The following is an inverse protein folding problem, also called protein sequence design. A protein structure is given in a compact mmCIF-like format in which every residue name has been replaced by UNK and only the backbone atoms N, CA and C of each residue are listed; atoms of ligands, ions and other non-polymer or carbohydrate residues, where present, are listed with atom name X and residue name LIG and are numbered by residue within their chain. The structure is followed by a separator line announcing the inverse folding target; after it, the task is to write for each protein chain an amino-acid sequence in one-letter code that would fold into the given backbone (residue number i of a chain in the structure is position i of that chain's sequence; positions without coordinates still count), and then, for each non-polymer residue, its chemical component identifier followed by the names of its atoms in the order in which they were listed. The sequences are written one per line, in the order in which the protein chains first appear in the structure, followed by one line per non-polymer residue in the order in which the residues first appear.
data_IF_321541723805
#
_entry.id   IF_321541723805
#
_cell.length_a   1.000
_cell.length_b   1.000
_cell.length_c   1.000
_cell.angle_alpha   90.00
_cell.angle_beta   90.00
_cell.angle_gamma   90.00
#
_symmetry.space_group_name_H-M   'P 1'
#
loop_
_entity.id
_entity.type
_entity.pdbx_description
1 polymer ?
#
# COMPACT_ATOMS: atom_id res chain seq x y z
N UNK A 1 -6.36 -11.00 0.57
CA UNK A 1 -7.40 -12.40 -0.59
C UNK A 1 -7.25 -13.21 0.17
N UNK A 2 -7.93 -14.32 -0.16
CA UNK A 2 -8.00 -15.60 0.82
C UNK A 2 -8.85 -16.71 -0.60
N UNK A 3 -8.41 -16.38 -1.79
CA UNK A 3 -9.19 -17.23 -2.88
C UNK A 3 -8.52 -18.46 -3.45
N UNK A 4 -8.78 -19.09 -4.42
CA UNK A 4 -8.10 -20.22 -5.25
C UNK A 4 -7.82 -21.20 -3.98
N UNK A 5 -8.51 -21.72 -3.19
CA UNK A 5 -8.61 -23.07 -2.14
C UNK A 5 -9.79 -23.56 -2.66
N UNK A 6 -10.30 -23.49 -3.17
CA UNK A 6 -11.65 -24.03 -3.52
C UNK A 6 -11.79 -25.35 -3.95
N UNK A 7 -10.67 -26.02 -4.56
CA UNK A 7 -10.14 -27.41 -5.00
C UNK A 7 -9.58 -28.37 -3.55
N UNK A 8 -9.68 -27.77 -2.66
CA UNK A 8 -9.20 -28.16 -1.37
C UNK A 8 -10.49 -28.80 -1.14
N UNK A 9 -10.48 -30.65 -0.50
CA UNK A 9 -11.56 -31.31 -0.62
C UNK A 9 -12.30 -30.64 1.38
N UNK A 10 -11.26 -30.77 2.08
CA UNK A 10 -12.31 -30.29 3.48
C UNK A 10 -12.79 -28.83 3.04
N UNK A 11 -12.40 -28.31 2.19
CA UNK A 11 -13.18 -26.89 2.57
C UNK A 11 -14.69 -27.00 1.41
N UNK A 12 -14.67 -28.18 0.30
CA UNK A 12 -15.84 -28.35 -0.34
C UNK A 12 -17.22 -27.88 0.23
N UNK A 13 -17.44 -28.41 1.29
CA UNK A 13 -18.66 -27.95 1.93
C UNK A 13 -19.18 -26.59 2.58
N UNK A 14 -17.69 -25.76 2.85
CA UNK A 14 -17.81 -24.55 3.60
C UNK A 14 -18.10 -23.34 2.09
N UNK A 15 -17.46 -23.96 1.05
CA UNK A 15 -17.27 -23.13 -0.50
C UNK A 15 -18.48 -23.97 -1.35
N UNK A 16 -19.57 -24.65 -1.23
CA UNK A 16 -20.28 -25.15 -2.33
C UNK A 16 -20.93 -23.99 -2.78
N UNK A 17 -21.09 -23.68 -3.56
CA UNK A 17 -22.07 -22.08 -4.05
C UNK A 17 -21.58 -21.16 -4.00
N UNK A 18 -20.42 -20.72 -3.35
CA UNK A 18 -19.89 -19.60 -3.32
C UNK A 18 -19.38 -19.23 -4.59
N UNK A 19 -19.39 -17.46 -4.77
CA UNK A 19 -19.22 -17.04 -6.15
C UNK A 19 -17.88 -17.08 -6.03
N UNK A 20 -17.10 -16.69 -7.59
CA UNK A 20 -15.34 -16.91 -7.57
C UNK A 20 -14.69 -15.65 -6.48
N UNK A 21 -15.56 -14.42 -6.48
CA UNK A 21 -15.23 -13.58 -5.38
C UNK A 21 -15.78 -13.69 -4.13
N UNK A 22 -15.09 -14.24 -3.15
CA UNK A 22 -15.34 -13.87 -2.27
C UNK A 22 -15.13 -13.11 -0.73
N UNK A 23 -16.92 -12.57 -0.53
CA UNK A 23 -16.98 -11.26 0.74
C UNK A 23 -16.26 -12.21 1.98
N UNK A 24 -15.37 -10.72 2.96
CA UNK A 24 -15.23 -11.13 3.91
C UNK A 24 -15.81 -11.60 5.03
N UNK A 25 -15.93 -12.08 5.72
CA UNK A 25 -16.57 -13.09 6.89
C UNK A 25 -17.65 -13.67 6.36
N UNK A 26 -17.95 -14.22 5.03
CA UNK A 26 -18.17 -14.85 4.23
C UNK A 26 -18.42 -16.71 4.65
N UNK A 27 -18.92 -17.74 4.86
CA UNK A 27 -18.71 -19.27 5.28
C UNK A 27 -17.41 -19.85 4.71
N UNK A 28 -17.18 -19.83 3.27
CA UNK A 28 -16.28 -19.88 2.74
C UNK A 28 -14.87 -19.08 3.09
N UNK A 29 -14.95 -17.64 2.78
CA UNK A 29 -14.16 -17.05 3.38
C UNK A 29 -13.16 -17.55 4.55
N UNK A 30 -14.00 -17.51 5.78
CA UNK A 30 -13.64 -17.72 7.38
C UNK A 30 -13.19 -19.29 7.41
N UNK A 31 -13.55 -20.53 6.62
CA UNK A 31 -13.35 -22.07 6.27
C UNK A 31 -11.50 -21.71 5.83
N UNK A 32 -11.87 -21.06 4.71
CA UNK A 32 -10.15 -20.88 4.09
C UNK A 32 -8.88 -20.18 4.95
N UNK A 33 -9.43 -19.27 5.70
CA UNK A 33 -8.55 -18.72 6.72
C UNK A 33 -8.23 -19.76 7.74
N UNK A 34 -9.36 -20.64 8.48
CA UNK A 34 -9.35 -21.65 9.32
C UNK A 34 -8.44 -22.63 8.55
N UNK A 35 -8.12 -23.15 7.60
CA UNK A 35 -7.33 -24.14 7.07
C UNK A 35 -6.05 -23.32 6.68
N UNK A 36 -5.90 -21.95 6.33
CA UNK A 36 -4.32 -21.42 6.27
C UNK A 36 -3.58 -21.65 7.69
N UNK A 37 -4.36 -21.01 8.87
CA UNK A 37 -4.02 -21.20 9.87
C UNK A 37 -3.71 -22.55 10.58
N UNK A 38 -4.56 -23.93 10.19
CA UNK A 38 -4.16 -25.21 10.46
C UNK A 38 -3.04 -25.30 9.67
N UNK A 39 -2.85 -25.11 8.44
CA UNK A 39 -1.37 -25.47 7.85
C UNK A 39 -0.57 -25.04 8.14
N UNK A 40 -0.62 -23.91 8.79
CA UNK A 40 0.99 -23.19 9.06
C UNK A 40 1.36 -24.18 10.08
N UNK A 41 0.14 -24.39 11.62
CA UNK A 41 0.33 -25.03 12.61
C UNK A 41 0.78 -26.71 12.10
N UNK A 42 0.01 -26.77 11.16
CA UNK A 42 1.15 -28.51 10.47
C UNK A 42 2.39 -28.23 10.21
N UNK A 43 2.71 -27.00 9.41
CA UNK A 43 3.99 -26.97 9.01
C UNK A 43 4.98 -26.99 9.75
N UNK A 44 4.72 -26.14 11.25
CA UNK A 44 5.99 -25.49 11.52
C UNK A 44 5.90 -26.89 13.17
N UNK A 45 4.59 -27.81 13.30
CA UNK A 45 5.11 -29.20 14.07
C UNK A 45 5.96 -29.65 13.53
N UNK A 46 5.99 -30.04 11.91
CA UNK A 46 6.87 -31.08 11.16
C UNK A 46 8.16 -30.14 11.22
N UNK A 47 8.48 -28.73 10.92
CA UNK A 47 9.88 -28.30 11.32
C UNK A 47 10.38 -29.06 12.47
N UNK A 48 9.41 -28.95 13.90
CA UNK A 48 10.42 -29.35 15.13
C UNK A 48 10.12 -30.65 15.52
N UNK A 49 9.31 -31.27 14.82
CA UNK A 49 9.69 -33.03 14.72
C UNK A 49 11.34 -33.14 13.86
N UNK A 50 11.60 -32.66 12.79
CA UNK A 50 13.06 -32.73 12.47
C UNK A 50 14.20 -31.47 13.35
N UNK A 51 13.58 -31.38 13.79
CA UNK A 51 14.54 -30.06 15.10
C UNK A 51 14.84 -28.72 14.62
N UNK A 52 14.00 -27.99 14.28
CA UNK A 52 13.93 -26.93 13.54
C UNK A 52 12.94 -26.14 14.00
N UNK A 53 13.17 -25.00 15.08
CA UNK A 53 12.51 -24.66 16.03
C UNK A 53 12.98 -23.15 16.01
N UNK A 54 12.04 -22.56 17.14
CA UNK A 54 12.21 -20.85 17.30
C UNK A 54 13.79 -20.40 18.46
N UNK A 55 13.70 -22.10 18.96
CA UNK A 55 15.07 -22.03 20.09
C UNK A 55 16.66 -21.69 18.96
N UNK A 56 16.39 -22.32 17.85
CA UNK A 56 17.70 -22.26 16.40
C UNK A 56 17.41 -21.60 15.34
N UNK A 57 16.33 -21.29 15.26
CA UNK A 57 15.99 -21.16 13.19
C UNK A 57 14.93 -19.29 13.79
N UNK A 58 15.20 -18.53 12.49
CA UNK A 58 15.07 -17.21 12.61
C UNK A 58 13.49 -17.74 11.54
N UNK A 59 12.33 -17.20 12.20
CA UNK A 59 11.18 -17.66 11.25
C UNK A 59 10.80 -16.26 11.15
N UNK A 60 10.71 -15.90 9.79
CA UNK A 60 9.98 -14.38 9.34
C UNK A 60 8.51 -14.78 8.29
N UNK A 61 7.42 -14.23 8.71
CA UNK A 61 6.50 -14.44 7.93
C UNK A 61 5.57 -13.16 8.07
N UNK A 62 5.48 -12.32 6.63
CA UNK A 62 4.89 -10.99 6.07
C UNK A 62 4.13 -11.59 5.35
N UNK A 63 3.37 -10.38 4.90
CA UNK A 63 2.29 -10.37 3.28
C UNK A 63 3.47 -9.59 2.60
N UNK A 64 3.07 -8.89 1.59
CA UNK A 64 3.64 -7.85 0.79
C UNK A 64 2.62 -6.82 0.42
N UNK A 65 1.61 -7.45 0.84
CA UNK A 65 0.73 -6.08 0.92
C UNK A 65 -1.16 -6.70 1.38
N UNK A 66 -1.66 -5.36 1.88
CA UNK A 66 -3.31 -5.60 1.95
C UNK A 66 -3.99 -5.47 0.57
N UNK A 67 -5.23 -5.87 0.86
CA UNK A 67 -6.27 -5.84 -0.13
C UNK A 67 -7.24 -4.93 0.47
N UNK A 68 -8.08 -4.31 -0.62
CA UNK A 68 -9.09 -3.75 -0.72
C UNK A 68 -10.28 -4.49 -0.92
N UNK A 69 -11.77 -4.37 -0.51
CA UNK A 69 -12.62 -5.12 -0.76
C UNK A 69 -13.84 -4.63 -1.87
N UNK A 70 -13.73 -4.58 -3.02
CA UNK A 70 -14.39 -4.01 -4.12
C UNK A 70 -15.85 -4.51 -4.22
N UNK A 71 -17.01 -4.31 -3.51
CA UNK A 71 -18.04 -4.72 -3.49
C UNK A 71 -19.34 -3.88 -2.15
N UNK A 72 -19.88 -4.66 -1.79
CA UNK A 72 -21.05 -4.22 -0.59
C UNK A 72 -19.66 -5.13 0.44
N UNK A 73 -20.07 -3.75 1.58
CA UNK A 73 -19.28 -3.95 2.99
C UNK A 73 -19.80 -3.38 3.89
N UNK A 74 -19.93 -3.19 5.29
CA UNK A 74 -20.59 -2.79 6.06
C UNK A 74 -20.55 -1.09 6.33
N UNK A 75 -21.45 -0.43 6.53
CA UNK A 75 -21.30 1.27 6.13
C UNK A 75 -20.86 1.75 4.95
N UNK A 76 -21.35 0.62 3.89
CA UNK A 76 -21.15 1.42 2.20
C UNK A 76 -22.48 1.49 1.67
N UNK A 77 -22.85 1.74 0.36
CA UNK A 77 -24.48 2.17 -0.24
C UNK A 77 -24.98 0.24 -0.21
N UNK A 78 -24.12 -0.38 -0.14
CA UNK A 78 -24.59 -1.64 -0.02
C UNK A 78 -24.11 -2.60 0.70
N UNK A 79 -24.91 -3.15 1.73
CA UNK A 79 -24.47 -3.73 3.05
C UNK A 79 -24.35 -5.16 2.87
N UNK A 80 -23.65 -5.83 3.52
CA UNK A 80 -24.16 -7.24 4.35
C UNK A 80 -25.48 -7.86 4.86
N UNK A 81 -25.61 -9.09 4.72
CA UNK A 81 -26.81 -9.06 5.71
C UNK A 81 -26.25 -10.48 6.79
N UNK A 82 -26.67 -10.47 8.11
CA UNK A 82 -27.09 -9.58 9.13
C UNK A 82 -26.38 -8.68 8.84
N UNK A 83 -27.42 -7.19 9.40
CA UNK A 83 -26.26 -5.91 9.69
C UNK A 83 -25.47 -6.36 10.96
N UNK A 84 -25.50 -7.16 11.77
CA UNK A 84 -24.24 -7.91 12.76
C UNK A 84 -23.29 -8.96 12.59
N UNK A 85 -23.51 -8.87 11.35
CA UNK A 85 -22.20 -9.96 10.87
C UNK A 85 -20.74 -9.37 11.46
N UNK A 86 -20.22 -10.56 11.28
CA UNK A 86 -18.79 -10.01 11.70
C UNK A 86 -18.06 -11.38 11.33
N UNK A 87 -18.13 -12.40 10.99
CA UNK A 87 -17.30 -13.95 10.33
C UNK A 87 -17.21 -14.53 11.33
N UNK A 88 -16.13 -13.90 12.05
CA UNK A 88 -15.26 -14.80 13.01
C UNK A 88 -15.14 -13.33 14.08
N UNK A 89 -14.65 -14.31 15.54
CA UNK A 89 -13.92 -13.30 16.63
C UNK A 89 -12.73 -14.25 16.65
N UNK A 90 -11.78 -12.56 17.08
CA UNK A 90 -10.90 -13.29 18.04
C UNK A 90 -10.63 -12.91 19.30
N UNK A 91 -10.12 -14.07 19.96
CA UNK A 91 -9.41 -14.46 21.61
C UNK A 91 -8.35 -14.89 21.56
N UNK A 92 -7.22 -14.28 22.20
CA UNK A 92 -6.04 -14.44 21.94
C UNK A 92 -5.54 -14.80 20.62
N UNK A 93 -4.71 -16.19 20.41
CA UNK A 93 -4.64 -16.66 19.02
C UNK A 93 -5.48 -17.54 18.59
N UNK A 94 -7.02 -17.31 19.20
CA UNK A 94 -7.38 -18.59 18.80
C UNK A 94 -8.76 -17.63 17.90
N UNK A 95 -9.00 -17.65 16.64
CA UNK A 95 -10.26 -17.60 15.74
C UNK A 95 -11.23 -17.97 15.33
N UNK A 96 -12.55 -17.85 15.84
CA UNK A 96 -13.58 -18.47 16.21
C UNK A 96 -15.11 -17.92 15.40
N UNK A 97 -15.14 -19.16 13.86
CA UNK A 97 -16.50 -18.25 13.36
C UNK A 97 -17.44 -17.72 14.47
N UNK A 98 -18.39 -16.64 13.78
CA UNK A 98 -19.35 -16.16 14.29
C UNK A 98 -20.55 -15.65 13.29
N UNK A 99 -20.87 -14.81 13.34
CA UNK A 99 -22.22 -14.66 12.22
C UNK A 99 -22.04 -14.34 11.23
N UNK A 100 -21.63 -15.41 10.71
CA UNK A 100 -21.28 -15.34 8.58
C UNK A 100 -22.30 -14.06 8.05
N UNK A 101 -20.61 -13.40 7.30
CA UNK A 101 -21.93 -12.30 6.89
C UNK A 101 -22.33 -12.84 4.61
N UNK A 102 -23.08 -12.41 4.60
CA UNK A 102 -23.89 -13.09 3.15
C UNK A 102 -24.09 -11.95 2.68
N UNK A 103 -24.02 -11.70 1.05
CA UNK A 103 -23.92 -10.69 0.32
C UNK A 103 -25.11 -10.83 -0.95
N UNK A 104 -25.41 -9.67 -1.08
CA UNK A 104 -26.86 -9.86 -2.34
C UNK A 104 -25.68 -10.35 -3.91
N UNK A 105 -26.39 -11.24 -4.41
CA UNK A 105 -26.13 -11.20 -6.05
C UNK A 105 -25.95 -9.99 -6.37
N UNK A 106 -24.46 -9.84 -7.22
CA UNK A 106 -24.36 -9.31 -7.98
C UNK A 106 -23.65 -7.33 -7.14
N UNK A 107 -23.11 -7.81 -5.58
CA UNK A 107 -23.30 -7.00 -5.29
C UNK A 107 -21.45 -7.16 -4.62
N UNK A 108 -20.64 -7.95 -5.46
CA UNK A 108 -19.31 -8.09 -5.07
C UNK A 108 -18.35 -8.22 -6.47
N UNK A 109 -17.79 -7.53 -6.36
CA UNK A 109 -16.75 -7.30 -7.59
C UNK A 109 -16.06 -5.81 -8.18
N UNK A 110 -14.53 -6.01 -8.52
CA UNK A 110 -14.47 -5.28 -8.86
C UNK A 110 -14.75 -4.37 -9.96
N UNK A 111 -14.11 -3.22 -10.49
CA UNK A 111 -15.31 -2.32 -11.12
C UNK A 111 -14.20 -1.84 -12.54
N UNK A 112 -14.19 -2.71 -13.68
CA UNK A 112 -13.36 -3.09 -14.66
C UNK A 112 -13.05 -1.77 -15.66
N UNK A 113 -12.66 -1.20 -15.88
CA UNK A 113 -12.56 0.56 -16.85
C UNK A 113 -11.60 0.31 -18.07
N UNK A 114 -12.03 0.45 -19.06
CA UNK A 114 -11.92 0.91 -19.73
C UNK A 114 -10.91 2.49 -20.15
N UNK A 115 -10.31 2.89 -19.65
CA UNK A 115 -9.49 4.40 -19.49
C UNK A 115 -9.83 5.10 -21.05
N UNK A 116 -9.50 4.16 -22.03
CA UNK A 116 -9.31 5.21 -23.72
C UNK A 116 -10.46 5.57 -24.19
N UNK A 117 -11.51 4.61 -23.33
CA UNK A 117 -12.85 4.75 -23.87
C UNK A 117 -13.74 5.52 -22.70
N UNK A 118 -13.30 5.81 -21.71
CA UNK A 118 -13.79 7.14 -21.09
C UNK A 118 -13.03 8.64 -21.48
N UNK A 119 -11.83 8.51 -21.63
CA UNK A 119 -11.33 9.32 -21.94
C UNK A 119 -11.65 10.31 -23.42
N UNK A 120 -11.84 8.89 -24.45
CA UNK A 120 -12.38 9.96 -25.93
C UNK A 120 -14.04 9.71 -25.30
N UNK A 121 -14.78 9.62 -24.74
CA UNK A 121 -16.12 9.71 -24.54
C UNK A 121 -16.54 10.72 -23.55
N UNK A 122 -15.67 10.97 -22.62
CA UNK A 122 -16.01 12.15 -21.63
C UNK A 122 -15.37 13.54 -22.66
N UNK A 123 -13.65 13.59 -22.36
CA UNK A 123 -12.96 14.91 -22.45
C UNK A 123 -12.75 15.02 -24.64
N UNK A 124 -12.46 13.44 -25.23
CA UNK A 124 -12.38 13.30 -26.70
C UNK A 124 -10.92 13.65 -26.41
N UNK A 125 -10.15 13.49 -25.32
CA UNK A 125 -8.74 12.75 -25.87
C UNK A 125 -8.30 11.54 -26.17
N UNK A 126 -7.49 11.38 -27.13
CA UNK A 126 -6.99 10.34 -28.10
C UNK A 126 -5.66 10.76 -28.06
N UNK A 127 -4.97 11.16 -27.08
CA UNK A 127 -3.28 10.95 -27.01
C UNK A 127 -2.89 9.29 -27.16
N UNK A 128 -2.11 8.66 -27.59
CA UNK A 128 -1.57 7.61 -27.35
C UNK A 128 -0.63 7.05 -26.52
N UNK A 129 -1.27 6.08 -25.69
CA UNK A 129 -0.36 5.49 -24.54
C UNK A 129 -0.30 4.00 -24.24
N UNK A 130 0.47 3.79 -23.23
CA UNK A 130 0.30 2.19 -23.13
C UNK A 130 -0.15 2.47 -21.31
N UNK A 131 -0.52 1.44 -21.04
CA UNK A 131 -0.34 1.27 -19.08
C UNK A 131 -0.90 0.01 -18.53
N UNK A 132 0.09 0.12 -17.49
CA UNK A 132 -0.12 -1.45 -17.00
C UNK A 132 -1.50 -1.53 -16.52
N UNK A 133 -2.12 -2.37 -17.20
CA UNK A 133 -3.31 -2.84 -16.41
C UNK A 133 -3.81 -3.10 -14.72
N UNK A 134 -3.92 -2.47 -13.90
CA UNK A 134 -3.88 -2.21 -12.37
C UNK A 134 -4.67 -1.24 -12.16
N UNK A 135 -5.26 -1.14 -10.72
CA UNK A 135 -5.77 -0.17 -10.02
C UNK A 135 -5.12 1.06 -9.37
N UNK A 136 -3.78 1.23 -9.58
CA UNK A 136 -2.59 1.87 -10.06
C UNK A 136 -1.70 2.03 -10.71
N UNK A 137 -2.69 2.35 -11.87
CA UNK A 137 -1.89 2.11 -13.32
C UNK A 137 -0.75 3.52 -13.85
N UNK A 138 0.09 2.64 -14.39
CA UNK A 138 1.31 3.84 -14.86
C UNK A 138 1.28 4.10 -16.23
N UNK A 139 1.19 5.37 -16.58
CA UNK A 139 0.80 5.67 -17.85
C UNK A 139 2.11 6.11 -18.86
N UNK A 140 1.95 5.01 -19.98
CA UNK A 140 3.76 5.29 -20.92
C UNK A 140 3.70 6.22 -22.28
N UNK A 141 3.09 7.73 -22.35
CA UNK A 141 3.39 8.46 -23.32
C UNK A 141 3.63 8.00 -25.04
N UNK A 142 3.14 8.02 -25.61
CA UNK A 142 4.15 7.74 -27.11
C UNK A 142 4.89 8.94 -27.45
N UNK A 143 5.72 8.23 -27.25
CA UNK A 143 6.88 8.77 -28.31
C UNK A 143 8.21 9.66 -26.63
N UNK A 144 7.36 9.23 -25.48
CA UNK A 144 7.99 9.69 -24.19
C UNK A 144 8.23 11.51 -24.45
N UNK A 145 7.30 11.94 -24.76
CA UNK A 145 7.67 13.39 -23.94
C UNK A 145 7.61 13.86 -22.47
N UNK A 146 8.45 14.90 -22.60
CA UNK A 146 8.61 15.43 -21.29
C UNK A 146 7.47 16.00 -20.63
N UNK A 147 7.00 15.49 -19.24
CA UNK A 147 6.42 16.39 -18.07
C UNK A 147 5.52 17.34 -18.55
N UNK A 148 5.93 18.45 -18.94
CA UNK A 148 6.08 19.83 -19.15
C UNK A 148 4.99 19.97 -20.96
N UNK A 149 5.32 19.19 -21.05
CA UNK A 149 4.73 18.84 -22.78
C UNK A 149 3.15 19.38 -22.93
N UNK A 150 2.25 19.74 -23.76
CA UNK A 150 1.16 19.97 -23.99
C UNK A 150 -0.06 19.00 -23.86
N UNK A 151 0.56 18.10 -24.53
CA UNK A 151 0.01 16.33 -24.62
C UNK A 151 -0.22 16.36 -23.47
N UNK A 152 1.09 16.02 -22.13
CA UNK A 152 1.11 15.63 -21.20
C UNK A 152 0.27 15.73 -20.45
N UNK A 153 0.55 17.18 -20.12
CA UNK A 153 -0.56 18.19 -19.48
C UNK A 153 -2.13 17.94 -20.07
N UNK A 154 -2.49 17.62 -21.06
CA UNK A 154 -3.70 17.92 -21.30
C UNK A 154 -4.10 16.35 -20.98
N UNK A 155 -3.41 15.23 -20.99
CA UNK A 155 -3.59 13.62 -20.80
C UNK A 155 -3.88 13.69 -19.20
N UNK A 156 -2.99 14.29 -18.63
CA UNK A 156 -2.96 14.61 -16.95
C UNK A 156 -4.44 15.60 -16.51
N UNK A 157 -4.91 16.18 -16.96
CA UNK A 157 -6.12 16.93 -16.29
C UNK A 157 -7.27 15.85 -16.85
N UNK A 158 -7.19 15.49 -17.98
CA UNK A 158 -8.28 14.55 -18.31
C UNK A 158 -8.61 13.38 -18.08
N UNK A 159 -7.64 12.83 -17.31
CA UNK A 159 -7.59 11.57 -17.02
C UNK A 159 -7.99 12.24 -15.16
N UNK A 160 -7.35 12.73 -14.88
CA UNK A 160 -8.44 13.73 -13.46
C UNK A 160 -9.31 14.07 -13.60
N UNK A 161 -10.31 13.93 -14.56
CA UNK A 161 -11.43 14.30 -14.80
C UNK A 161 -12.51 12.93 -15.21
N UNK A 162 -11.84 12.00 -15.42
CA UNK A 162 -12.71 11.13 -15.38
C UNK A 162 -13.35 11.12 -14.41
N UNK A 163 -15.11 10.30 -14.89
CA UNK A 163 -15.81 10.15 -13.62
C UNK A 163 -16.35 8.23 -13.93
N UNK A 164 -16.77 7.84 -13.19
CA UNK A 164 -17.38 6.63 -13.51
C UNK A 164 -18.67 6.39 -12.08
N UNK A 165 -19.40 5.63 -12.99
CA UNK A 165 -20.70 4.98 -11.13
C UNK A 165 -20.09 4.04 -10.43
N UNK A 166 -19.78 4.23 -9.49
CA UNK A 166 -19.30 3.52 -8.56
C UNK A 166 -21.09 2.60 -7.24
N UNK A 167 -21.33 1.85 -7.58
CA UNK A 167 -22.56 1.39 -6.64
C UNK A 167 -22.68 0.96 -5.56
N UNK A 168 -21.18 0.60 -5.12
CA UNK A 168 -20.23 0.82 -4.17
C UNK A 168 -20.65 2.09 -2.96
N UNK A 169 -20.16 2.98 -3.74
CA UNK A 169 -20.20 4.25 -3.15
C UNK A 169 -21.52 5.03 -2.68
N UNK A 170 -22.53 4.67 -3.90
CA UNK A 170 -23.62 5.22 -4.06
C UNK A 170 -23.72 6.58 -5.25
N UNK A 171 -23.09 6.65 -5.98
CA UNK A 171 -23.39 7.23 -7.46
C UNK A 171 -22.21 7.45 -8.04
N UNK A 172 -21.80 8.20 -9.44
CA UNK A 172 -21.03 8.71 -9.64
C UNK A 172 -19.98 9.41 -9.46
N UNK A 173 -18.77 9.30 -9.28
CA UNK A 173 -17.40 9.65 -9.02
C UNK A 173 -16.31 10.12 -9.81
N UNK A 174 -15.32 10.71 -9.15
CA UNK A 174 -14.08 10.86 -9.83
C UNK A 174 -13.06 9.10 -10.01
N UNK A 175 -12.76 8.89 -10.66
CA UNK A 175 -11.82 7.63 -10.52
C UNK A 175 -10.80 7.74 -10.14
N UNK A 176 -10.30 8.75 -9.73
CA UNK A 176 -8.45 9.08 -9.04
C UNK A 176 -9.02 9.68 -7.34
N UNK A 177 -8.01 9.10 -6.92
CA UNK A 177 -7.24 9.75 -5.80
C UNK A 177 -6.66 10.40 -5.87
N UNK A 178 -5.12 10.01 -6.53
CA UNK A 178 -4.17 10.57 -6.73
C UNK A 178 -3.66 10.60 -7.79
N UNK A 179 -2.79 11.70 -8.56
CA UNK A 179 -1.79 11.57 -9.43
C UNK A 179 -0.40 11.94 -9.13
N UNK A 180 0.78 11.27 -9.96
CA UNK A 180 2.10 11.51 -9.28
C UNK A 180 2.24 11.72 -10.81
N UNK A 181 3.32 13.42 -11.07
CA UNK A 181 4.14 13.23 -11.87
C UNK A 181 5.38 12.85 -11.29
N UNK A 182 6.46 12.35 -12.89
CA UNK A 182 7.84 12.28 -12.78
C UNK A 182 9.07 13.04 -11.18
N UNK A 183 8.15 13.51 -10.97
CA UNK A 183 9.27 14.87 -9.68
C UNK A 183 8.25 13.76 -8.46
N UNK A 184 7.37 13.60 -8.09
CA UNK A 184 6.34 12.95 -7.14
C UNK A 184 6.63 11.40 -7.13
N UNK A 185 6.83 10.67 -8.70
CA UNK A 185 7.23 9.35 -9.21
C UNK A 185 8.79 9.20 -8.09
N UNK A 186 9.31 9.60 -8.51
CA UNK A 186 10.68 9.98 -7.68
C UNK A 186 10.94 9.79 -6.39
N UNK A 187 9.93 10.85 -5.34
CA UNK A 187 9.67 11.09 -4.15
C UNK A 187 9.19 9.29 -3.54
N UNK A 188 8.06 8.87 -4.60
CA UNK A 188 7.54 7.74 -3.93
C UNK A 188 8.51 6.41 -4.44
N UNK A 189 9.74 6.58 -5.15
CA UNK A 189 10.67 5.71 -5.67
C UNK A 189 10.06 4.46 -6.52
N UNK A 190 9.03 5.46 -7.57
CA UNK A 190 8.76 4.96 -8.58
C UNK A 190 9.31 5.02 -10.14
N UNK A 191 10.42 5.45 -9.59
CA UNK A 191 11.64 5.73 -10.86
C UNK A 191 12.83 4.35 -11.03
N UNK A 192 12.70 3.96 -12.52
CA UNK A 192 13.54 2.82 -12.58
C UNK A 192 14.65 2.99 -13.08
N UNK A 193 15.47 1.95 -12.58
CA UNK A 193 16.72 1.82 -13.17
C UNK A 193 16.70 1.87 -14.77
N UNK A 194 15.93 1.60 -15.33
CA UNK A 194 15.74 1.45 -16.82
C UNK A 194 14.75 2.41 -17.00
N UNK A 195 15.22 3.42 -17.79
CA UNK A 195 14.15 4.59 -18.43
C UNK A 195 12.99 4.23 -18.91
N UNK A 196 13.35 2.88 -19.77
CA UNK A 196 12.16 2.86 -20.26
C UNK A 196 10.82 2.07 -19.93
N UNK A 197 11.36 1.96 -18.37
CA UNK A 197 10.10 1.02 -17.25
C UNK A 197 9.87 2.43 -16.59
N UNK A 198 10.46 3.50 -16.42
CA UNK A 198 9.70 4.62 -16.07
C UNK A 198 8.72 5.25 -16.90
N UNK A 199 7.29 5.59 -15.95
CA UNK A 199 6.12 6.17 -16.51
C UNK A 199 6.05 7.63 -16.97
N UNK A 200 5.42 7.95 -17.95
CA UNK A 200 5.64 9.54 -17.79
C UNK A 200 4.47 10.29 -16.56
N UNK A 201 3.55 9.65 -15.90
CA UNK A 201 2.80 10.08 -14.83
C UNK A 201 2.42 8.62 -14.43
N UNK A 202 1.52 8.64 -12.84
CA UNK A 202 1.25 7.48 -12.17
C UNK A 202 -0.44 8.23 -11.92
N UNK A 203 -0.78 7.03 -11.94
CA UNK A 203 -2.31 7.27 -10.97
C UNK A 203 -2.35 6.46 -10.13
N UNK A 204 -3.31 6.65 -8.70
CA UNK A 204 -4.00 6.01 -7.82
C UNK A 204 -5.30 6.25 -7.72
N UNK A 205 -6.10 4.69 -8.72
CA UNK A 205 -7.43 5.24 -8.56
C UNK A 205 -8.13 5.11 -6.86
N UNK A 206 -9.52 5.16 -7.08
CA UNK A 206 -10.28 4.68 -6.03
C UNK A 206 -10.01 3.21 -5.89
N UNK A 207 -9.90 2.66 -5.29
CA UNK A 207 -9.50 0.93 -4.93
C UNK A 207 -10.51 0.07 -5.42
N UNK A 208 -12.31 0.43 -5.70
CA UNK A 208 -12.93 -0.47 -6.84
C UNK A 208 -12.85 -0.59 -7.70
N UNK A 209 -12.10 0.17 -8.62
CA UNK A 209 -11.86 0.44 -9.80
C UNK A 209 -10.21 -0.39 -10.72
N UNK A 210 -10.56 -1.34 -11.24
CA UNK A 210 -9.72 -1.83 -12.05
C UNK A 210 -9.47 -1.38 -13.53
N UNK A 211 -8.10 -0.24 -14.02
CA UNK A 211 -7.80 0.44 -14.81
C UNK A 211 -7.08 -0.55 -16.31
N UNK A 212 -7.89 -0.47 -17.07
CA UNK A 212 -6.81 -0.71 -18.66
C UNK A 212 -7.14 -0.21 -19.31
N UNK A 213 -6.20 -0.12 -20.41
CA UNK A 213 -6.42 0.51 -21.94
C UNK A 213 -6.60 -0.03 -22.77
N UNK A 214 -7.27 -0.87 -23.00
CA UNK A 214 -7.72 -1.69 -23.71
C UNK A 214 -9.34 -1.76 -23.58
N UNK A 215 -10.14 -2.17 -24.58
CA UNK A 215 -12.09 -2.61 -24.55
C UNK A 215 -12.23 -3.55 -23.47
N UNK A 216 -12.90 -3.30 -22.83
CA UNK A 216 -13.45 -4.64 -21.88
C UNK A 216 -13.70 -5.73 -22.53
N UNK A 217 -13.22 -7.28 -21.83
CA UNK A 217 -14.03 -8.30 -23.43
C UNK A 217 -15.29 -9.06 -22.30
N UNK A 218 -15.03 -10.41 -22.26
CA UNK A 218 -15.99 -11.13 -21.45
C UNK A 218 -17.31 -10.41 -21.14
N UNK A 219 -17.98 -10.51 -20.04
CA UNK A 219 -19.50 -10.22 -19.68
C UNK A 219 -19.74 -8.84 -19.88
N UNK A 220 -18.22 -8.03 -20.16
CA UNK A 220 -18.11 -6.37 -19.93
C UNK A 220 -17.93 -6.21 -21.60
N UNK A 221 -18.01 -7.37 -22.80
CA UNK A 221 -17.66 -6.02 -23.39
C UNK A 221 -18.50 -5.32 -24.14
N UNK A 222 -18.01 -4.08 -24.39
CA UNK A 222 -19.02 -2.48 -25.12
C UNK A 222 -19.50 -1.56 -24.35
N UNK A 223 -19.09 -1.99 -22.63
CA UNK A 223 -19.02 -0.84 -21.75
C UNK A 223 -17.63 -0.25 -21.32
N UNK A 224 -17.62 0.79 -20.96
CA UNK A 224 -16.53 1.61 -20.69
C UNK A 224 -16.15 1.47 -19.12
N UNK A 225 -17.16 1.08 -18.21
CA UNK A 225 -16.94 0.96 -16.94
C UNK A 225 -18.14 -0.86 -16.75
N UNK A 226 -17.23 -1.52 -16.21
CA UNK A 226 -18.67 -2.51 -15.81
C UNK A 226 -18.06 -3.39 -14.22
N UNK A 227 -19.03 -3.84 -13.62
CA UNK A 227 -18.66 -4.69 -12.64
C UNK A 227 -17.95 -6.32 -12.86
N UNK A 228 -17.00 -6.75 -12.95
CA UNK A 228 -16.59 -8.04 -13.13
C UNK A 228 -16.99 -8.81 -11.56
N UNK A 229 -17.51 -9.67 -11.86
CA UNK A 229 -17.67 -10.43 -10.32
C UNK A 229 -16.62 -12.03 -10.11
N UNK A 230 -15.82 -11.84 -10.98
CA UNK A 230 -14.74 -12.75 -10.26
C UNK A 230 -13.63 -12.10 -10.07
N UNK A 231 -13.25 -10.80 -9.65
CA UNK A 231 -12.22 -10.58 -9.03
C UNK A 231 -13.19 -9.50 -7.60
N UNK A 232 -12.58 -9.43 -6.92
CA UNK A 232 -13.05 -8.45 -5.95
C UNK A 232 -11.87 -7.47 -4.43
N UNK A 233 -11.08 -8.40 -4.59
CA UNK A 233 -9.75 -7.52 -4.04
C UNK A 233 -8.31 -7.07 -4.70
N UNK A 234 -8.64 -5.96 -4.18
CA UNK A 234 -8.01 -5.44 -5.54
C UNK A 234 -6.92 -4.12 -4.40
N UNK A 235 -5.75 -4.27 -5.26
CA UNK A 235 -4.51 -3.76 -4.24
C UNK A 235 -3.38 -2.89 -5.21
N UNK A 236 -2.73 -2.26 -4.96
CA UNK A 236 -1.47 -1.04 -5.59
C UNK A 236 -1.95 0.29 -4.82
N UNK A 237 -2.96 0.30 -5.17
CA UNK A 237 -3.59 2.07 -4.62
C UNK A 237 -2.98 2.66 -3.36
N UNK A 238 -2.78 4.11 -3.21
CA UNK A 238 -2.69 4.70 -2.14
C UNK A 238 -4.03 4.79 -0.69
N UNK A 239 -3.87 3.49 -0.74
CA UNK A 239 -5.14 3.47 0.73
C UNK A 239 -4.61 2.63 1.94
N UNK A 240 -4.91 2.90 2.66
CA UNK A 240 -4.56 2.28 4.34
C UNK A 240 -4.52 0.75 4.37
N UNK A 241 -6.09 0.36 4.07
CA UNK A 241 -6.09 -0.86 3.70
C UNK A 241 -4.95 -1.57 3.32
N UNK A 242 -4.53 -1.66 1.81
CA UNK A 242 -3.58 -1.60 1.28
C UNK A 242 -2.18 -1.47 1.27
N UNK A 243 -1.99 -0.84 1.85
CA UNK A 243 -0.65 -0.18 2.47
C UNK A 243 -0.26 -0.54 3.77
N UNK A 244 -0.90 -0.97 4.64
CA UNK A 244 -1.01 -1.60 6.07
C UNK A 244 -0.75 -3.13 6.28
N UNK A 245 0.29 -3.64 6.40
CA UNK A 245 0.90 -4.85 6.58
C UNK A 245 1.07 -5.55 8.26
N UNK A 246 1.16 -6.68 8.12
CA UNK A 246 1.65 -7.16 9.13
C UNK A 246 3.44 -7.80 9.18
N UNK A 247 4.19 -8.37 9.95
CA UNK A 247 5.31 -8.97 10.42
C UNK A 247 5.46 -9.44 11.55
N UNK A 248 5.98 -11.03 11.58
CA UNK A 248 5.83 -11.57 12.47
C UNK A 248 7.39 -12.12 12.55
N UNK A 249 8.22 -11.69 13.04
CA UNK A 249 9.52 -12.63 14.15
C UNK A 249 9.58 -13.53 15.15
N UNK A 250 10.15 -14.70 14.40
CA UNK A 250 10.11 -15.69 15.78
C UNK A 250 11.48 -16.72 15.84
N UNK A 251 12.31 -16.00 16.64
CA UNK A 251 13.52 -16.90 16.60
C UNK A 251 14.71 -16.25 17.65
N UNK A 252 16.17 -16.89 17.52
CA UNK A 252 17.00 -16.49 18.56
C UNK A 252 17.07 -14.71 18.50
N UNK A 253 17.69 -14.09 19.16
CA UNK A 253 17.71 -12.35 19.21
C UNK A 253 15.87 -11.99 19.26
N UNK A 254 15.10 -12.42 19.57
CA UNK A 254 13.89 -11.38 18.52
C UNK A 254 13.02 -11.51 20.19
N UNK A 255 12.69 -10.55 20.36
CA UNK A 255 11.80 -10.43 21.64
C UNK A 255 9.84 -10.91 21.66
N UNK A 256 9.71 -11.15 22.50
CA UNK A 256 8.44 -11.93 22.49
C UNK A 256 7.58 -10.58 23.09
N UNK A 257 6.67 -9.63 21.81
CA UNK A 257 6.22 -8.76 22.16
C UNK A 257 4.49 -9.33 22.15
N UNK A 258 4.58 -10.18 21.39
CA UNK A 258 3.13 -10.31 21.05
C UNK A 258 2.49 -9.56 20.07
N UNK A 259 1.40 -8.81 19.83
CA UNK A 259 1.13 -8.21 18.86
C UNK A 259 1.20 -6.78 19.60
N UNK A 260 2.33 -6.36 18.87
CA UNK A 260 2.65 -4.62 18.73
C UNK A 260 2.28 -4.04 17.47
N UNK A 261 1.07 -3.94 17.89
CA UNK A 261 0.20 -3.05 16.68
C UNK A 261 -1.23 -2.99 17.07
N UNK A 262 -2.07 -2.49 16.17
CA UNK A 262 -3.29 -2.83 16.49
C UNK A 262 -3.89 -4.13 16.56
N UNK A 263 -4.89 -3.63 17.10
CA UNK A 263 -5.90 -5.54 17.21
C UNK A 263 -6.78 -5.80 15.64
N UNK A 264 -6.52 -6.78 15.55
CA UNK A 264 -7.19 -7.63 14.25
C UNK A 264 -8.63 -6.79 13.33
N UNK A 265 -9.58 -6.29 14.60
CA UNK A 265 -10.78 -5.38 14.45
C UNK A 265 -10.27 -3.78 14.37
N UNK A 266 -9.13 -3.25 14.90
CA UNK A 266 -9.00 -2.15 14.79
C UNK A 266 -8.30 -1.21 13.67
N UNK A 267 -7.68 -2.55 12.60
CA UNK A 267 -7.30 -1.75 11.05
C UNK A 267 -8.02 -1.03 10.69
N UNK A 268 -6.81 -0.46 9.86
CA UNK A 268 -7.65 0.28 8.55
C UNK A 268 -8.07 -1.49 7.60
N UNK A 269 -9.65 -0.77 7.08
CA UNK A 269 -10.26 -1.89 6.14
C UNK A 269 -10.94 -0.95 5.31
N UNK A 270 -11.12 -1.65 4.30
CA UNK A 270 -12.98 -0.95 2.95
C UNK A 270 -13.91 -1.11 3.57
N UNK A 271 -14.44 -1.17 5.00
CA UNK A 271 -15.51 -0.65 5.10
C UNK A 271 -15.61 0.33 5.72
N UNK A 272 -17.07 1.41 5.65
CA UNK A 272 -17.59 2.86 5.85
C UNK A 272 -17.48 3.87 4.35
N UNK A 273 -17.89 5.04 4.84
CA UNK A 273 -18.03 5.83 3.72
C UNK A 273 -16.52 6.69 3.00
N UNK A 274 -15.45 6.27 3.88
CA UNK A 274 -14.08 6.49 3.05
C UNK A 274 -13.67 4.92 2.63
N UNK A 275 -13.90 4.18 2.42
CA UNK A 275 -13.54 2.87 1.98
C UNK A 275 -12.14 3.60 1.11
N UNK A 276 -11.30 2.82 1.22
CA UNK A 276 -10.03 2.84 0.17
C UNK A 276 -9.79 4.95 0.08
N UNK A 277 -10.54 5.18 0.94
CA UNK A 277 -9.79 7.36 1.35
C UNK A 277 -8.68 7.47 1.51
N UNK A 278 -8.52 6.50 3.05
CA UNK A 278 -7.81 6.65 4.03
C UNK A 278 -6.93 6.58 3.80
N UNK A 279 -5.01 7.21 3.78
CA UNK A 279 -3.87 7.24 3.31
C UNK A 279 -3.07 6.65 4.96
N UNK A 280 -1.94 5.84 4.65
CA UNK A 280 -1.41 5.41 6.13
C UNK A 280 -1.30 6.69 7.14
N UNK A 281 -0.79 7.52 6.27
CA UNK A 281 -0.31 8.99 7.08
C UNK A 281 -1.25 9.27 7.93
N UNK A 282 -2.45 9.03 7.52
CA UNK A 282 -4.05 9.76 8.43
C UNK A 282 -3.88 8.42 9.30
N UNK A 283 -3.66 7.80 9.24
CA UNK A 283 -4.33 6.74 9.98
C UNK A 283 -2.93 6.99 11.37
N UNK A 284 -3.81 6.11 12.77
CA UNK A 284 -2.83 6.34 14.50
C UNK A 284 -2.63 4.74 14.66
N UNK A 285 -1.77 4.38 13.78
CA UNK A 285 -1.52 2.91 14.04
C UNK A 285 -0.77 2.67 15.56
N UNK A 286 -0.69 1.75 15.75
CA UNK A 286 -0.59 1.64 17.65
C UNK A 286 1.11 0.83 16.65
N UNK A 287 2.15 0.84 17.38
CA UNK A 287 3.13 0.45 17.16
C UNK A 287 4.61 0.90 16.77
N UNK A 288 5.26 0.44 16.61
CA UNK A 288 6.59 1.44 16.05
C UNK A 288 6.76 1.50 14.20
N UNK A 289 6.95 2.48 13.93
CA UNK A 289 6.88 3.42 12.49
C UNK A 289 7.84 1.61 11.70
N UNK A 290 7.41 1.05 10.79
CA UNK A 290 8.38 -0.02 10.16
C UNK A 290 7.55 0.01 8.61
N UNK A 291 8.78 -0.07 7.21
CA UNK A 291 8.22 -0.45 5.84
C UNK A 291 8.99 -1.73 5.51
N UNK A 292 8.69 -2.96 4.66
CA UNK A 292 9.28 -3.98 4.19
C UNK A 292 10.27 -4.04 4.13
N UNK A 293 10.67 -2.70 3.71
CA UNK A 293 12.10 -2.40 3.14
C UNK A 293 13.35 -2.79 4.75
N UNK A 294 12.56 -2.70 5.81
CA UNK A 294 13.08 -3.52 7.44
C UNK A 294 13.85 -4.38 7.67
N UNK A 295 12.88 -5.63 6.70
CA UNK A 295 13.14 -6.94 7.11
C UNK A 295 14.33 -7.74 6.78
N UNK A 296 14.84 -7.60 5.82
CA UNK A 296 16.22 -7.57 5.15
C UNK A 296 17.12 -7.32 6.40
N UNK A 297 17.59 -6.00 6.85
CA UNK A 297 18.27 -5.74 7.12
C UNK A 297 18.33 -6.12 8.59
N UNK A 298 17.29 -6.26 8.92
CA UNK A 298 16.61 -7.23 10.77
C UNK A 298 17.03 -8.62 10.38
N UNK A 299 16.77 -8.96 9.22
CA UNK A 299 17.17 -10.72 9.12
C UNK A 299 18.74 -10.90 9.21
N UNK A 300 19.69 -9.80 8.20
CA UNK A 300 20.64 -9.92 8.58
C UNK A 300 21.39 -9.96 9.83
N UNK A 301 20.95 -8.75 10.05
CA UNK A 301 21.44 -8.34 12.12
C UNK A 301 21.22 -9.20 12.83
N UNK A 302 19.82 -10.46 12.65
CA UNK A 302 19.92 -10.96 13.80
C UNK A 302 20.56 -12.64 13.50
N UNK A 303 20.91 -12.56 12.40
CA UNK A 303 21.72 -14.09 11.68
C UNK A 303 23.28 -13.82 11.93
N UNK A 304 23.36 -12.66 12.44
CA UNK A 304 24.40 -12.17 12.12
C UNK A 304 25.47 -11.88 10.87
N UNK A 305 24.45 -11.84 9.93
CA UNK A 305 25.50 -11.51 8.01
C UNK A 305 25.32 -10.63 7.90
N UNK A 306 25.94 -10.09 6.78
CA UNK A 306 25.88 -8.90 6.00
C UNK A 306 25.79 -8.87 4.82
N UNK A 307 25.03 -8.06 3.80
CA UNK A 307 25.40 -7.99 2.59
C UNK A 307 26.60 -7.19 1.96
N UNK A 308 26.88 -7.04 0.67
CA UNK A 308 27.87 -6.35 0.08
C UNK A 308 27.36 -4.89 -0.48
N UNK A 309 26.30 -4.69 -0.43
CA UNK A 309 25.52 -3.26 -0.20
C UNK A 309 24.50 -2.86 0.47
N UNK A 310 24.36 -1.35 0.29
CA UNK A 310 23.54 -0.65 1.92
C UNK A 310 22.41 -1.12 1.15
N UNK A 311 21.73 -1.11 2.49
CA UNK A 311 20.16 -1.53 2.71
C UNK A 311 19.31 -0.52 2.94
N UNK A 312 18.15 -0.24 1.64
CA UNK A 312 17.12 0.82 2.39
C UNK A 312 16.57 1.41 3.38
N UNK A 313 16.17 0.20 4.13
CA UNK A 313 15.72 -0.02 5.44
C UNK A 313 16.84 0.21 6.57
N UNK A 314 15.82 0.04 7.65
CA UNK A 314 17.02 -0.09 9.06
C UNK A 314 16.45 -0.96 9.69
N UNK A 315 17.46 -1.50 10.70
CA UNK A 315 17.11 -2.48 11.36
C UNK A 315 16.36 -2.07 12.74
N UNK A 316 15.38 -2.64 12.73
CA UNK A 316 14.26 -3.02 13.44
C UNK A 316 14.23 -3.07 14.85
N UNK A 317 15.00 -1.70 15.50
CA UNK A 317 15.87 -2.33 17.22
C UNK A 317 14.58 -2.33 18.18
N UNK A 318 13.04 -1.82 17.84
CA UNK A 318 12.71 -2.20 18.94
C UNK A 318 12.23 -3.73 19.41
N UNK A 319 12.00 -4.64 18.34
CA UNK A 319 11.96 -6.02 17.70
C UNK A 319 13.47 -6.78 18.85
N UNK A 320 14.77 -6.21 18.75
CA UNK A 320 15.75 -6.80 18.67
C UNK A 320 16.06 -7.11 20.73
N UNK A 321 16.08 -8.49 21.30
CA UNK A 321 16.27 -8.67 22.21
C UNK A 321 17.77 -8.46 23.21
N UNK A 322 18.83 -8.16 22.29
CA UNK A 322 20.07 -7.67 22.71
C UNK A 322 20.50 -7.05 21.34
N UNK A 323 20.12 -5.78 21.61
CA UNK A 323 21.11 -4.59 20.36
C UNK A 323 22.30 -4.45 20.91
N UNK A 324 23.17 -4.09 19.81
CA UNK A 324 24.50 -3.63 20.27
C UNK A 324 24.83 -2.48 20.89
N UNK A 325 25.75 -1.81 21.25
CA UNK A 325 26.16 -0.43 21.52
C UNK A 325 26.19 0.38 20.52
N UNK A 326 26.12 0.41 19.37
CA UNK A 326 25.43 1.76 18.86
C UNK A 326 23.90 1.67 18.32
N UNK A 327 23.33 0.81 18.33
CA UNK A 327 22.14 0.51 18.11
C UNK A 327 21.06 0.55 19.44
N UNK A 328 21.62 0.35 20.44
CA UNK A 328 20.78 0.42 21.49
C UNK A 328 21.72 2.06 22.10
N UNK A 329 22.17 2.89 21.67
CA UNK A 329 21.90 4.55 21.91
C UNK A 329 20.74 5.23 22.25
N UNK A 330 20.87 5.82 22.53
CA UNK A 330 20.02 6.85 22.78
C UNK A 330 19.62 7.98 21.28
N UNK A 331 18.14 7.53 20.80
CA UNK A 331 18.03 8.53 20.34
C UNK A 331 18.52 7.79 18.60
N UNK A 332 18.38 6.40 18.59
CA UNK A 332 18.43 5.90 17.40
C UNK A 332 17.24 5.44 16.99
N UNK A 333 16.55 4.91 17.94
CA UNK A 333 14.63 4.41 17.56
C UNK A 333 14.46 5.50 17.16
N UNK A 334 14.20 6.83 17.62
CA UNK A 334 13.30 8.23 17.32
C UNK A 334 14.18 8.45 15.52
N UNK A 335 15.49 8.25 15.54
CA UNK A 335 15.74 8.42 14.18
C UNK A 335 15.37 7.80 13.26
N UNK A 336 15.42 6.51 13.31
CA UNK A 336 15.10 5.37 12.61
C UNK A 336 13.16 5.55 12.12
N UNK A 337 12.53 5.79 13.24
CA UNK A 337 11.05 6.14 12.88
C UNK A 337 10.79 8.06 11.89
N UNK A 338 11.27 8.63 12.61
CA UNK A 338 12.09 9.88 11.84
C UNK A 338 12.44 9.71 9.70
N UNK A 339 12.99 8.70 9.79
CA UNK A 339 13.96 8.06 8.79
C UNK A 339 12.38 7.57 7.75
N UNK A 340 11.80 6.73 8.39
CA UNK A 340 10.44 5.96 7.79
C UNK A 340 9.78 6.77 7.77
N UNK A 341 9.09 8.33 8.55
CA UNK A 341 8.09 8.93 7.75
C UNK A 341 8.61 10.06 6.63
N UNK A 342 9.87 10.18 6.90
CA UNK A 342 10.57 10.96 5.69
C UNK A 342 10.98 10.11 4.45
N UNK A 343 11.20 8.86 4.55
CA UNK A 343 11.67 8.05 3.08
C UNK A 343 10.62 7.02 2.79
N UNK A 344 10.07 6.29 3.69
CA UNK A 344 8.77 5.25 2.98
C UNK A 344 8.02 6.76 2.19
N UNK A 345 7.68 5.54 1.06
CA UNK A 345 6.58 5.50 -0.02
C UNK A 345 5.55 6.22 0.56
N UNK A 346 4.86 5.59 1.72
CA UNK A 346 3.42 5.80 2.50
C UNK A 346 3.84 6.59 3.94
N UNK A 347 5.16 6.75 4.40
CA UNK A 347 5.04 8.19 4.93
C UNK A 347 4.65 9.54 4.42
N UNK A 348 4.38 10.07 6.33
CA UNK A 348 4.06 11.70 6.29
C UNK A 348 4.67 12.48 5.02
N UNK A 349 5.74 12.65 4.49
CA UNK A 349 6.36 12.79 3.28
C UNK A 349 6.18 12.78 2.07
N UNK A 350 5.84 11.55 1.78
CA UNK A 350 5.14 11.08 0.22
C UNK A 350 4.13 11.78 0.36
N UNK A 351 2.98 11.35 1.18
CA UNK A 351 1.28 11.25 1.37
C UNK A 351 1.17 13.05 1.28
N UNK A 352 1.94 13.79 2.07
CA UNK A 352 1.83 15.65 1.83
C UNK A 352 2.23 16.15 0.24
N UNK A 353 3.47 15.11 -0.08
CA UNK A 353 4.03 15.59 -1.92
C UNK A 353 2.83 14.64 -2.54
N UNK A 354 1.90 14.17 -2.56
CA UNK A 354 1.82 13.51 -3.23
C UNK A 354 0.46 14.48 -3.31
N UNK A 355 -0.41 14.64 -2.34
CA UNK A 355 -1.45 15.68 -2.09
C UNK A 355 -1.19 16.87 -3.38
N UNK A 356 0.00 17.32 -2.92
CA UNK A 356 -0.10 19.08 -3.33
C UNK A 356 0.69 18.80 -4.78
N UNK A 357 1.00 17.23 -5.39
CA UNK A 357 1.18 17.10 -6.47
C UNK A 357 0.14 16.95 -7.66
N UNK A 358 -0.65 15.77 -6.96
CA UNK A 358 -2.12 15.62 -7.25
C UNK A 358 -3.02 17.36 -7.44
N UNK A 359 -2.89 18.44 -6.31
CA UNK A 359 -3.57 19.50 -6.42
C UNK A 359 -3.31 20.16 -7.42
N UNK A 360 -1.35 20.17 -7.85
CA UNK A 360 -1.15 20.91 -8.64
C UNK A 360 -0.99 20.40 -9.84
N UNK A 361 -1.69 19.30 -10.41
CA UNK A 361 -1.87 18.48 -11.55
C UNK A 361 -3.32 19.01 -11.85
N UNK A 362 -4.22 19.09 -10.89
CA UNK A 362 -5.16 19.64 -10.98
C UNK A 362 -5.58 21.28 -11.44
N UNK A 363 -4.48 21.75 -11.45
CA UNK A 363 -4.65 23.17 -11.28
C UNK A 363 -4.47 23.99 -12.72
N UNK A 364 -5.96 24.30 -13.05
CA UNK A 364 -5.86 25.39 -14.15
C UNK A 364 -5.74 26.76 -14.29
N UNK A 365 -4.11 26.89 -14.08
CA UNK A 365 -3.68 28.28 -13.69
C UNK A 365 -3.10 28.41 -14.86
N UNK A 366 -3.31 29.81 -15.57
CA UNK A 366 -2.91 30.14 -16.90
C UNK A 366 -1.09 29.80 -16.60
N UNK A 367 -1.30 29.25 -18.14
CA UNK A 367 0.30 28.86 -18.65
C UNK A 367 0.88 28.04 -17.53
N UNK A 368 0.35 26.97 -16.59
CA UNK A 368 0.43 26.07 -16.03
C UNK A 368 1.69 26.57 -14.63
N UNK A 369 1.00 27.85 -14.71
CA UNK A 369 1.78 28.70 -13.19
C UNK A 369 1.77 28.11 -11.82
N UNK A 370 0.87 27.87 -11.02
CA UNK A 370 1.01 26.85 -10.17
C UNK A 370 1.44 25.36 -9.98
N UNK A 371 1.32 24.71 -11.22
CA UNK A 371 1.64 23.24 -11.47
C UNK A 371 3.31 23.48 -11.22
N UNK A 372 4.03 24.36 -12.49
CA UNK A 372 5.57 24.33 -12.55
C UNK A 372 5.99 25.42 -11.36
N UNK A 373 5.72 25.69 -10.01
CA UNK A 373 5.71 26.09 -9.10
C UNK A 373 5.94 25.33 -8.10
N UNK A 374 4.74 24.36 -8.39
CA UNK A 374 5.20 23.32 -7.05
C UNK A 374 5.90 22.49 -7.47
N UNK A 375 5.86 21.91 -8.58
CA UNK A 375 7.05 20.76 -9.26
C UNK A 375 8.25 21.55 -8.73
N UNK A 376 8.80 22.86 -9.08
CA UNK A 376 9.97 23.05 -8.60
C UNK A 376 10.03 23.08 -6.94
N UNK A 377 9.14 23.17 -6.20
CA UNK A 377 8.96 23.23 -4.68
C UNK A 377 9.31 21.92 -4.24
N UNK A 378 8.37 20.66 -4.99
CA UNK A 378 8.84 19.03 -4.88
C UNK A 378 9.73 18.85 -5.42
N UNK A 379 10.75 19.10 -6.29
CA UNK A 379 12.11 18.64 -6.47
C UNK A 379 12.72 19.30 -5.55
N UNK A 380 12.46 20.62 -4.92
CA UNK A 380 13.61 21.19 -4.14
C UNK A 380 13.82 20.39 -2.43
N UNK A 381 12.35 19.63 -2.23
CA UNK A 381 12.15 19.05 -1.79
C UNK A 381 12.54 17.72 -1.82
N UNK A 382 12.52 16.85 -2.53
CA UNK A 382 12.92 15.44 -2.91
C UNK A 382 14.60 15.65 -2.52
N UNK A 383 15.38 16.33 -3.42
CA UNK A 383 16.84 16.49 -3.28
C UNK A 383 17.19 16.66 -1.87
N UNK A 384 16.35 17.71 -0.67
CA UNK A 384 16.23 17.83 0.08
C UNK A 384 16.14 16.46 1.46
N UNK A 385 15.07 15.97 0.88
CA UNK A 385 14.74 14.46 1.18
C UNK A 385 16.25 13.45 1.25
N UNK A 386 16.35 13.42 0.00
CA UNK A 386 17.94 12.40 -0.69
C UNK A 386 18.74 12.37 0.44
N UNK A 387 19.12 13.89 0.36
CA UNK A 387 20.54 14.18 1.04
C UNK A 387 20.88 13.64 2.31
N UNK A 388 19.20 14.20 3.35
CA UNK A 388 19.25 13.55 4.44
C UNK A 388 19.36 12.02 4.75
N UNK A 389 18.05 11.55 4.25
CA UNK A 389 17.94 10.04 4.07
C UNK A 389 18.97 9.26 3.66
N UNK A 390 20.33 9.25 2.75
CA UNK A 390 20.95 8.79 2.47
C UNK A 390 21.91 8.80 3.65
N UNK A 391 22.18 9.84 4.27
CA UNK A 391 22.77 10.15 5.64
C UNK A 391 22.29 9.29 6.65
N UNK A 392 20.98 9.50 7.13
CA UNK A 392 20.94 9.20 7.79
C UNK A 392 20.83 7.00 7.76
N UNK A 393 20.33 6.79 6.49
CA UNK A 393 20.76 5.13 5.96
C UNK A 393 22.43 4.87 6.53
N UNK A 394 22.98 5.43 5.55
CA UNK A 394 24.26 4.78 6.30
C UNK A 394 24.63 5.29 7.17
N UNK A 395 24.61 6.01 8.12
CA UNK A 395 24.35 5.91 9.71
C UNK A 395 23.85 5.06 10.33
N UNK A 396 22.66 4.32 10.22
CA UNK A 396 21.65 3.69 11.03
C UNK A 396 22.65 1.77 10.64
N UNK A 397 23.35 2.07 9.14
CA UNK A 397 23.59 0.46 8.36
C UNK A 397 25.20 0.23 9.14
N UNK A 398 26.00 1.62 9.30
CA UNK A 398 27.33 1.15 9.99
C UNK A 398 26.88 1.38 11.68
N UNK A 399 25.63 1.70 11.98
CA UNK A 399 25.32 1.72 13.77
C UNK A 399 25.11 -0.35 13.75
N UNK A 400 24.27 -0.69 12.85
CA UNK A 400 24.23 -2.21 12.99
C UNK A 400 24.98 -3.13 12.58
N UNK A 401 25.82 -2.65 11.64
CA UNK A 401 26.90 -3.74 11.32
C UNK A 401 28.04 -3.15 11.41
N UNK A 402 28.75 -2.50 11.95
CA UNK A 402 30.02 -1.63 12.25
C UNK A 402 30.21 -1.67 14.15
N UNK A 403 29.08 -1.16 14.47
CA UNK A 403 28.72 -1.03 16.08
C UNK A 403 28.90 0.71 16.11
N UNK A 404 28.91 1.01 14.87
CA UNK A 404 29.66 2.60 14.83
C UNK A 404 28.57 3.53 15.28
N UNK A 405 28.93 4.05 16.23
CA UNK A 405 28.20 5.41 17.18
C UNK A 405 27.70 6.58 16.29
N UNK A 406 26.09 6.90 16.08
CA UNK A 406 25.88 7.81 15.73
C UNK A 406 25.53 8.96 16.59
N UNK A 407 26.70 10.17 15.92
CA UNK A 407 27.25 11.19 16.39
C UNK A 407 25.79 12.29 16.86
N UNK A 408 24.74 12.37 15.61
CA UNK A 408 24.29 13.60 15.46
C UNK A 408 22.74 13.37 15.63
N UNK A 409 22.44 12.08 16.04
CA UNK A 409 20.89 12.02 15.87
C UNK A 409 19.81 12.85 16.10
N UNK A 410 20.19 13.53 17.07
CA UNK A 410 18.86 14.85 17.42
C UNK A 410 18.93 15.91 16.73
N UNK A 411 20.39 16.61 15.87
CA UNK A 411 19.82 17.37 14.61
C UNK A 411 19.46 16.93 13.68
N UNK A 412 19.84 15.16 13.40
CA UNK A 412 19.13 14.97 12.24
C UNK A 412 17.06 14.81 12.17
N UNK A 413 17.01 14.53 13.37
CA UNK A 413 15.75 13.86 13.80
C UNK A 413 15.51 15.79 13.35
N UNK A 414 15.49 16.68 13.90
CA UNK A 414 15.20 18.07 13.94
C UNK A 414 15.34 18.24 12.31
N UNK A 415 15.45 18.33 11.21
CA UNK A 415 16.03 18.67 9.95
C UNK A 415 15.13 17.36 9.37
N UNK A 416 15.02 16.49 9.58
CA UNK A 416 13.93 14.95 9.38
C UNK A 416 12.67 16.27 9.08
N UNK A 417 12.29 16.33 10.84
CA UNK A 417 10.70 17.27 10.88
C UNK A 417 10.45 18.73 10.30
N UNK A 418 11.75 19.31 9.70
CA UNK A 418 11.47 20.31 9.29
C UNK A 418 11.35 19.53 7.96
N UNK A 419 11.94 19.20 7.07
CA UNK A 419 11.18 18.48 5.54
C UNK A 419 10.11 18.11 5.63
N UNK A 420 9.46 17.31 6.52
CA UNK A 420 8.10 16.99 6.34
C UNK A 420 7.37 17.81 6.81
N UNK A 421 7.35 18.89 7.75
CA UNK A 421 6.92 20.26 8.08
C UNK A 421 6.93 20.97 6.60
N UNK A 422 7.71 21.27 5.69
CA UNK A 422 7.85 21.67 4.80
C UNK A 422 6.96 21.39 3.51
N UNK A 423 7.06 20.10 3.85
CA UNK A 423 5.83 19.65 2.50
C UNK A 423 4.46 19.31 2.99
N UNK A 424 4.61 19.29 4.57
CA UNK A 424 3.37 19.30 4.58
C UNK A 424 2.37 21.08 4.29
N UNK A 425 3.12 22.19 4.67
CA UNK A 425 2.84 23.46 3.86
C UNK A 425 2.63 23.19 2.87
N UNK A 426 3.37 22.44 1.73
CA UNK A 426 3.29 22.47 0.44
C UNK A 426 1.84 22.04 0.16
N UNK A 427 1.34 20.89 0.54
CA UNK A 427 0.14 20.32 0.26
C UNK A 427 -1.47 21.57 1.25
N UNK A 428 -0.69 21.87 2.34
CA UNK A 428 -1.92 22.85 2.67
C UNK A 428 -1.67 24.49 1.77
N UNK A 429 -1.24 24.66 0.84
CA UNK A 429 -1.44 25.56 0.14
C UNK A 429 -1.57 25.31 -1.53
N UNK A 430 -1.82 24.51 -1.82
CA UNK A 430 -2.21 23.65 -2.92
C UNK A 430 -3.25 23.97 -3.37
#
# INVERSE_FOLDING_TARGET
DLHGNEFIPSLSSACAGAPDALGSGSACYVAQAQYYNQAFGTFFARLATDGISKSNTLFIISSDEGDHEAGANAGRAIQPTPATCDGATVSGDTVTPDVACTYPAGSFGELDVNVTGLLSSQTGNTTPFSLEDDTAPEFYVTGDPGADAPEVRSLEHDVASITADNPYAGGTQKIDNYLADPTEEAILHMVNADPARTPTFAMFAKPDYYLQSAALSGSCKGEDVCQDTEYAWDHGDYAAEINTNYIGFVGPGVRHLGLDGNAPNDGPSSAGADSGQVTVAQTHLSGPWTDETDIRPTLMYLTGLRDDYEHDGRVITQILANPDRALSAPGVTPLGECYKQLNSSVGQFAADTLQADTAAIDSSSPGDGVYLSTDRALRALEVARDALAGKIKGELEAAAFSDARIRFAGPQIAACQLIIRAAHRLASSA
#
